data_IF_607595602741
#
_entry.id   IF_607595602741
#
_cell.length_a   1.000
_cell.length_b   1.000
_cell.length_c   1.000
_cell.angle_alpha   90.00
_cell.angle_beta   90.00
_cell.angle_gamma   90.00
#
_symmetry.space_group_name_H-M   'P 1'
#
loop_
_entity.id
_entity.type
_entity.pdbx_description
1 polymer ?
#
# COMPACT_ATOMS: atom_id res chain seq x y z
N UNK A 1 -8.84 16.06 -7.23
CA UNK A 1 -7.67 15.65 -8.29
C UNK A 1 -7.39 14.58 -8.43
N UNK A 2 -7.71 13.90 -9.68
CA UNK A 2 -7.34 12.36 -9.67
C UNK A 2 -5.68 12.53 -10.11
N UNK A 3 -4.90 11.57 -9.28
CA UNK A 3 -3.69 11.09 -9.40
C UNK A 3 -3.35 10.31 -11.35
N UNK A 4 -3.10 11.10 -12.08
CA UNK A 4 -2.62 10.55 -13.36
C UNK A 4 -1.04 10.79 -13.88
N UNK A 5 -0.85 10.26 -14.69
CA UNK A 5 0.67 10.43 -15.29
C UNK A 5 0.68 11.61 -16.07
N UNK A 6 -0.46 12.17 -16.97
CA UNK A 6 -1.12 13.49 -17.36
C UNK A 6 -1.21 14.58 -16.35
N UNK A 7 -1.73 14.49 -15.51
CA UNK A 7 -2.08 15.69 -14.35
C UNK A 7 -1.22 15.82 -13.24
N UNK A 8 -0.60 14.90 -13.00
CA UNK A 8 -0.14 14.93 -11.80
C UNK A 8 1.58 14.11 -12.09
N UNK A 9 2.19 13.87 -13.20
CA UNK A 9 3.33 13.37 -13.28
C UNK A 9 4.55 12.73 -12.55
N UNK A 10 4.77 13.69 -11.71
CA UNK A 10 5.83 13.46 -10.40
C UNK A 10 4.85 12.94 -9.27
N UNK A 11 4.14 13.12 -8.64
CA UNK A 11 2.92 12.37 -8.16
C UNK A 11 2.69 10.75 -8.34
N UNK A 12 2.60 10.78 -9.85
CA UNK A 12 1.94 9.75 -10.17
C UNK A 12 3.33 8.77 -10.42
N UNK A 13 4.47 9.00 -10.77
CA UNK A 13 5.71 8.80 -10.84
C UNK A 13 6.48 7.98 -9.69
N UNK A 14 6.16 9.11 -8.11
CA UNK A 14 6.97 8.74 -7.25
C UNK A 14 5.84 7.49 -6.60
N UNK A 15 4.36 7.42 -6.45
CA UNK A 15 3.64 6.23 -6.00
C UNK A 15 3.92 4.91 -7.05
N UNK A 16 4.17 4.94 -8.08
CA UNK A 16 4.57 4.05 -8.89
C UNK A 16 5.98 3.05 -8.93
N UNK A 17 6.93 3.74 -8.27
CA UNK A 17 8.55 3.56 -7.79
C UNK A 17 8.16 2.57 -6.60
N UNK A 18 7.40 2.96 -6.01
CA UNK A 18 7.63 2.27 -4.73
C UNK A 18 7.09 1.31 -4.58
N UNK A 19 5.58 1.44 -5.43
CA UNK A 19 4.54 0.14 -4.82
C UNK A 19 4.76 -1.34 -4.97
N UNK A 20 5.92 -1.49 -5.86
CA UNK A 20 6.64 -3.07 -5.83
C UNK A 20 7.60 -2.78 -4.47
N UNK A 21 8.02 -2.20 -4.23
CA UNK A 21 8.75 -1.92 -2.69
C UNK A 21 8.06 -2.11 -1.79
N UNK A 22 7.05 -1.60 -1.70
CA UNK A 22 5.95 -1.60 -0.71
C UNK A 22 5.50 -2.94 -0.23
N UNK A 23 4.92 -3.53 -1.74
CA UNK A 23 4.07 -4.43 -1.89
C UNK A 23 4.80 -6.04 -1.87
N UNK A 24 5.15 -6.34 -3.28
CA UNK A 24 5.67 -7.74 -3.32
C UNK A 24 6.97 -7.65 -2.44
N UNK A 25 7.97 -6.60 -2.66
CA UNK A 25 9.56 -7.01 -2.14
C UNK A 25 9.16 -7.25 -0.79
N UNK A 26 8.36 -6.54 -0.07
CA UNK A 26 8.25 -6.66 1.18
C UNK A 26 7.87 -7.51 1.73
N UNK A 27 7.18 -8.47 1.63
CA UNK A 27 6.04 -8.88 2.02
C UNK A 27 6.72 -10.35 1.32
N UNK A 28 6.94 -10.58 0.61
CA UNK A 28 7.37 -11.76 -0.42
C UNK A 28 8.18 -13.36 0.66
N UNK A 29 9.35 -12.27 1.48
CA UNK A 29 9.67 -13.68 2.23
C UNK A 29 9.26 -14.22 3.45
N UNK A 30 8.36 -13.09 4.11
CA UNK A 30 7.70 -13.85 5.14
C UNK A 30 6.52 -14.58 4.67
N UNK A 31 5.96 -14.20 3.62
CA UNK A 31 4.95 -15.51 2.50
C UNK A 31 4.99 -16.50 2.65
N UNK A 32 6.68 -16.46 1.95
CA UNK A 32 6.97 -18.04 1.74
C UNK A 32 7.34 -18.76 2.53
N UNK A 33 7.88 -18.21 3.72
CA UNK A 33 7.91 -18.81 5.16
C UNK A 33 7.65 -19.38 6.12
N UNK A 34 5.92 -18.69 6.06
CA UNK A 34 4.85 -18.69 6.65
C UNK A 34 3.99 -19.69 6.27
N UNK A 35 3.72 -19.74 5.03
CA UNK A 35 2.99 -20.12 3.98
C UNK A 35 1.28 -20.22 4.70
N UNK A 36 1.13 -18.68 5.55
CA UNK A 36 -0.32 -18.55 6.23
C UNK A 36 -1.73 -18.87 5.33
N UNK A 37 -2.36 -19.81 5.87
CA UNK A 37 -3.64 -20.20 4.86
C UNK A 37 -4.60 -18.56 5.22
N UNK A 38 -4.92 -18.46 3.63
CA UNK A 38 -5.66 -16.97 3.73
C UNK A 38 -7.40 -17.65 3.93
N UNK A 39 -8.21 -16.58 4.97
CA UNK A 39 -9.46 -17.18 5.43
C UNK A 39 -10.40 -17.49 4.56
N UNK A 40 -10.60 -16.95 3.20
CA UNK A 40 -11.84 -17.79 2.44
C UNK A 40 -11.49 -19.33 1.96
N UNK A 41 -9.98 -19.41 2.14
CA UNK A 41 -9.34 -21.01 2.36
C UNK A 41 -9.47 -21.82 2.95
N UNK A 42 -9.68 -21.22 4.11
CA UNK A 42 -9.83 -21.97 5.76
C UNK A 42 -11.41 -21.92 5.94
N UNK A 43 -12.04 -21.11 5.68
CA UNK A 43 -13.39 -21.16 6.06
C UNK A 43 -14.28 -21.61 4.87
N UNK A 44 -13.75 -21.90 3.50
CA UNK A 44 -14.25 -22.38 1.98
C UNK A 44 -15.34 -21.41 1.97
N UNK A 45 -15.08 -20.55 2.38
CA UNK A 45 -15.92 -19.25 1.98
C UNK A 45 -15.27 -18.44 0.42
N UNK A 46 -16.44 -17.74 -0.45
CA UNK A 46 -15.90 -17.13 -1.11
C UNK A 46 -15.46 -15.29 -0.51
N UNK A 47 -14.70 -14.86 -1.20
CA UNK A 47 -14.21 -13.34 -1.40
C UNK A 47 -15.07 -12.38 -1.97
N UNK A 48 -15.03 -10.93 -1.65
CA UNK A 48 -15.67 -9.91 -2.84
C UNK A 48 -15.62 -10.13 -4.04
N UNK A 49 -14.12 -11.36 -4.64
CA UNK A 49 -14.08 -11.65 -6.26
C UNK A 49 -13.16 -12.58 -5.95
N UNK A 50 -14.23 -13.58 -6.55
CA UNK A 50 -14.24 -15.33 -6.47
C UNK A 50 -12.88 -15.28 -7.76
N UNK A 51 -12.98 -14.83 -8.51
CA UNK A 51 -11.91 -15.08 -9.52
C UNK A 51 -10.38 -15.39 -9.48
N UNK A 52 -10.16 -14.40 -8.52
CA UNK A 52 -8.60 -14.34 -7.74
C UNK A 52 -8.61 -15.31 -6.70
N UNK A 53 -9.29 -16.35 -5.97
CA UNK A 53 -9.21 -17.29 -4.93
C UNK A 53 -8.40 -18.47 -5.76
N UNK A 54 -8.22 -18.52 -7.04
CA UNK A 54 -7.17 -19.81 -7.24
C UNK A 54 -6.12 -19.24 -7.23
N UNK A 55 -5.82 -18.14 -7.69
CA UNK A 55 -4.08 -17.55 -7.58
C UNK A 55 -3.62 -17.72 -6.02
N UNK A 56 -5.03 -16.74 -5.00
CA UNK A 56 -4.65 -16.18 -3.76
C UNK A 56 -4.45 -17.26 -3.03
N UNK A 57 -4.94 -18.58 -3.28
CA UNK A 57 -5.03 -19.68 -2.59
C UNK A 57 -3.39 -20.25 -2.31
N UNK A 58 -2.57 -20.26 -3.14
CA UNK A 58 -1.48 -20.86 -3.65
C UNK A 58 -0.27 -19.71 -3.33
N UNK A 59 -0.57 -18.29 -2.50
CA UNK A 59 0.22 -17.76 -1.56
C UNK A 59 -0.18 -17.61 -0.64
N UNK A 60 0.91 -17.31 0.77
CA UNK A 60 1.04 -16.85 1.57
C UNK A 60 -0.35 -15.96 2.28
N UNK A 61 -0.81 -15.74 3.10
CA UNK A 61 -1.83 -14.32 3.45
C UNK A 61 -0.72 -13.52 4.29
N UNK A 62 0.56 -13.73 5.11
CA UNK A 62 1.14 -13.11 6.13
C UNK A 62 2.56 -12.71 5.45
N UNK A 63 2.47 -11.30 5.04
CA UNK A 63 1.91 -9.97 5.55
C UNK A 63 0.96 -9.78 4.48
N UNK A 64 -0.53 -8.52 4.72
CA UNK A 64 -0.52 -8.41 3.34
C UNK A 64 0.14 -7.54 2.27
N UNK A 65 -0.03 -7.41 1.19
CA UNK A 65 0.79 -6.77 0.38
C UNK A 65 -0.41 -5.70 -0.14
N UNK A 66 -1.05 -5.77 -0.60
CA UNK A 66 -2.33 -4.60 -1.02
C UNK A 66 -2.12 -3.76 0.32
N UNK A 67 -2.32 -4.40 1.74
CA UNK A 67 -2.48 -3.40 2.97
C UNK A 67 -1.12 -2.71 2.55
N UNK A 68 0.18 -3.24 2.56
CA UNK A 68 1.22 -2.87 2.48
C UNK A 68 1.64 -0.97 1.41
N UNK A 69 0.58 -1.70 0.27
CA UNK A 69 0.93 -0.61 -0.44
C UNK A 69 -0.17 0.16 0.02
N UNK A 70 -1.41 0.18 0.83
CA UNK A 70 -2.51 1.26 0.32
C UNK A 70 -2.03 2.58 1.62
N UNK A 71 -1.07 1.61 2.44
CA UNK A 71 -0.49 2.23 3.99
C UNK A 71 0.68 2.95 3.27
N UNK A 72 1.41 2.38 2.77
CA UNK A 72 2.70 3.00 2.00
C UNK A 72 2.46 4.08 1.48
N UNK A 73 1.17 4.39 0.86
CA UNK A 73 0.82 5.29 0.02
C UNK A 73 0.59 6.54 0.71
N UNK A 74 -0.31 6.15 1.81
CA UNK A 74 -0.86 6.85 2.53
C UNK A 74 0.21 7.90 3.32
N UNK A 75 1.30 7.37 3.82
CA UNK A 75 2.23 7.73 4.69
C UNK A 75 2.69 8.89 3.92
N UNK A 76 3.12 8.51 1.82
CA UNK A 76 3.84 9.27 1.35
C UNK A 76 2.86 10.75 1.21
N UNK A 77 1.52 10.46 0.74
CA UNK A 77 0.69 11.47 0.72
C UNK A 77 0.02 12.32 1.83
N UNK A 78 -0.03 11.98 2.69
CA UNK A 78 0.04 12.66 3.91
C UNK A 78 1.28 13.73 4.11
N UNK A 79 2.81 13.49 3.23
CA UNK A 79 3.87 14.36 3.34
C UNK A 79 3.20 15.22 2.35
N UNK A 80 2.74 14.75 1.09
CA UNK A 80 2.55 15.56 0.05
C UNK A 80 1.25 16.82 0.57
N UNK A 81 0.50 16.15 1.29
CA UNK A 81 -0.56 16.67 1.42
C UNK A 81 -1.21 16.87 2.96
N UNK A 82 -0.08 17.78 3.87
CA UNK A 82 -0.41 17.89 5.57
C UNK A 82 -1.55 18.07 5.80
N UNK A 83 -2.43 18.85 4.77
CA UNK A 83 -3.53 19.57 5.68
C UNK A 83 -4.42 18.56 5.15
N UNK A 84 -4.52 17.42 4.54
CA UNK A 84 -5.36 16.45 4.64
C UNK A 84 -4.91 15.64 5.23
N UNK A 85 -3.98 15.27 6.30
CA UNK A 85 -3.68 14.04 6.56
C UNK A 85 -4.33 12.92 7.47
N UNK A 86 -5.54 13.53 7.86
CA UNK A 86 -6.14 12.53 8.43
C UNK A 86 -7.12 11.56 7.55
N UNK A 87 -8.11 12.48 6.54
CA UNK A 87 -8.15 11.58 5.56
C UNK A 87 -7.66 11.11 4.60
N UNK A 88 -6.37 10.98 4.45
CA UNK A 88 -4.99 10.17 3.77
C UNK A 88 -4.95 8.98 4.64
N UNK A 89 -5.18 9.22 5.79
CA UNK A 89 -4.75 8.15 6.67
C UNK A 89 -6.11 7.23 6.67
N UNK A 90 -7.17 7.61 7.24
CA UNK A 90 -7.90 6.81 7.54
C UNK A 90 -9.12 6.38 6.23
N UNK A 91 -8.31 6.63 4.61
CA UNK A 91 -8.46 5.84 3.80
C UNK A 91 -7.41 4.91 3.20
N UNK A 92 -6.09 5.21 4.01
CA UNK A 92 -4.80 4.05 3.89
C UNK A 92 -5.17 2.62 4.83
N UNK A 93 -6.24 3.43 5.66
CA UNK A 93 -6.76 2.12 7.31
C UNK A 93 -7.51 1.20 6.32
N UNK A 94 -8.69 2.18 5.88
CA UNK A 94 -9.68 1.28 5.39
C UNK A 94 -9.55 0.22 4.07
N UNK A 95 -8.59 0.66 3.49
CA UNK A 95 -7.79 -0.13 2.20
C UNK A 95 -7.27 -1.52 2.83
N UNK A 96 -6.72 -1.75 3.90
CA UNK A 96 -6.56 -2.93 4.39
C UNK A 96 -7.49 -3.35 5.20
N UNK A 97 -8.17 -2.91 6.01
CA UNK A 97 -9.67 -3.16 6.47
C UNK A 97 -10.29 -3.67 5.32
N UNK A 98 -10.47 -3.74 4.28
CA UNK A 98 -11.40 -3.89 3.44
C UNK A 98 -10.77 -5.18 2.82
N UNK A 99 -9.45 -5.78 3.02
CA UNK A 99 -9.32 -7.11 2.66
C UNK A 99 -9.39 -8.46 4.21
N UNK A 100 -9.82 -7.38 5.05
CA UNK A 100 -10.50 -8.45 5.75
C UNK A 100 -11.59 -8.58 5.74
N UNK A 101 -12.63 -7.65 5.75
CA UNK A 101 -14.03 -7.73 5.61
C UNK A 101 -14.57 -8.93 3.99
N UNK A 102 -13.62 -8.46 3.02
CA UNK A 102 -13.80 -9.63 2.10
C UNK A 102 -12.93 -10.51 2.08
N UNK A 103 -12.06 -11.12 3.15
CA UNK A 103 -12.12 -12.91 3.49
C UNK A 103 -10.60 -12.95 2.94
N UNK A 104 -10.22 -11.76 2.10
CA UNK A 104 -8.75 -11.90 1.63
C UNK A 104 -7.43 -12.55 3.06
N UNK A 105 -7.62 -11.34 3.91
CA UNK A 105 -6.51 -11.50 5.04
C UNK A 105 -6.76 -11.28 6.24
N UNK A 106 -6.27 -12.16 7.04
CA UNK A 106 -6.38 -12.14 9.11
C UNK A 106 -6.08 -10.59 9.02
N UNK A 107 -7.36 -10.11 10.22
CA UNK A 107 -6.83 -9.05 10.44
C UNK A 107 -4.92 -8.81 11.33
N UNK A 108 -4.52 -9.25 11.29
CA UNK A 108 -2.75 -9.76 12.02
C UNK A 108 -2.06 -9.26 10.31
N UNK A 109 -2.50 -10.19 9.90
CA UNK A 109 -1.73 -10.24 8.28
C UNK A 109 -1.85 -8.26 8.13
N UNK A 110 -2.89 -7.81 8.11
CA UNK A 110 -3.19 -6.39 7.36
C UNK A 110 -2.13 -5.05 8.74
N UNK A 111 -2.41 -5.71 10.01
CA UNK A 111 -1.82 -5.03 11.32
C UNK A 111 -0.30 -5.17 10.85
N UNK A 112 0.18 -6.09 10.94
CA UNK A 112 1.71 -6.48 10.41
C UNK A 112 1.99 -5.44 9.23
N UNK A 113 1.30 -5.64 8.01
CA UNK A 113 1.66 -5.40 7.01
C UNK A 113 1.54 -3.34 7.07
N UNK A 114 0.61 -2.66 8.07
CA UNK A 114 1.21 -1.57 8.35
C UNK A 114 2.43 -1.14 9.03
N UNK A 115 2.94 -2.43 10.11
CA UNK A 115 4.29 -1.72 10.70
C UNK A 115 5.49 -2.29 9.01
N UNK A 116 5.36 -3.24 8.38
CA UNK A 116 6.08 -3.15 7.26
C UNK A 116 5.96 -2.16 6.80
N UNK A 117 4.94 -2.05 5.90
CA UNK A 117 5.14 -0.42 5.13
C UNK A 117 5.76 0.82 5.82
N UNK A 118 5.37 0.81 7.23
CA UNK A 118 5.89 2.12 7.81
C UNK A 118 7.71 2.25 7.54
N UNK A 119 7.98 0.76 8.12
CA UNK A 119 9.68 0.40 7.62
C UNK A 119 10.05 0.54 6.40
N UNK A 120 9.63 0.24 5.52
CA UNK A 120 9.92 0.52 3.98
C UNK A 120 9.82 2.10 3.59
N UNK A 121 8.84 2.95 3.95
CA UNK A 121 8.65 4.07 4.15
C UNK A 121 10.06 4.86 4.60
N UNK A 122 10.44 4.67 5.91
CA UNK A 122 11.40 5.29 6.64
C UNK A 122 12.65 4.30 6.14
N UNK A 123 12.84 3.40 4.97
CA UNK A 123 14.46 3.29 5.07
C UNK A 123 14.43 3.21 3.26
N UNK A 124 12.99 3.75 2.60
CA UNK A 124 12.84 5.02 1.23
C UNK A 124 13.66 6.23 1.70
N UNK A 125 13.40 6.83 2.64
CA UNK A 125 13.68 8.59 2.96
C UNK A 125 15.08 8.58 3.06
N UNK A 126 15.78 7.57 3.71
CA UNK A 126 17.65 7.22 3.61
C UNK A 126 17.82 7.59 1.84
N UNK A 127 16.82 7.04 0.94
CA UNK A 127 17.74 7.33 -0.39
C UNK A 127 17.49 8.56 -1.45
N UNK A 128 18.56 8.85 -1.47
CA UNK A 128 18.80 9.78 -2.19
C UNK A 128 17.87 10.28 -3.47
N UNK A 129 17.59 8.78 -4.38
CA UNK A 129 16.88 9.23 -5.49
C UNK A 129 15.17 9.61 -5.26
N UNK A 130 14.66 8.88 -4.28
CA UNK A 130 13.49 8.89 -3.39
C UNK A 130 13.27 10.16 -2.62
N UNK A 131 13.95 10.52 -2.22
CA UNK A 131 13.70 12.24 -1.48
C UNK A 131 13.71 13.36 -2.74
N UNK A 132 14.65 12.76 -3.57
CA UNK A 132 14.25 13.85 -5.02
C UNK A 132 13.30 13.48 -5.36
N UNK A 133 12.56 12.89 -5.47
CA UNK A 133 11.10 12.34 -6.67
C UNK A 133 10.18 12.81 -5.48
N UNK A 134 9.99 12.80 -4.38
CA UNK A 134 9.31 13.24 -2.97
C UNK A 134 9.23 14.62 -3.05
N UNK A 135 10.08 15.35 -3.05
CA UNK A 135 10.24 16.89 -3.40
C UNK A 135 10.10 17.46 -4.42
N UNK A 136 9.95 17.02 -5.75
CA UNK A 136 9.36 16.99 -7.18
C UNK A 136 7.94 17.13 -6.81
N UNK A 137 7.76 15.80 -6.24
CA UNK A 137 5.58 15.73 -6.22
C UNK A 137 5.65 16.76 -5.15
N UNK A 138 6.19 17.09 -4.42
CA UNK A 138 5.59 18.30 -3.21
C UNK A 138 5.37 19.58 -4.24
N UNK A 139 6.56 19.65 -4.91
CA UNK A 139 6.98 21.16 -5.70
C UNK A 139 5.20 20.88 -6.51
N UNK A 140 5.08 19.98 -7.09
CA UNK A 140 3.91 19.60 -8.38
C UNK A 140 2.41 20.00 -7.71
N UNK A 141 2.36 19.06 -6.36
CA UNK A 141 1.22 19.56 -5.48
C UNK A 141 1.38 20.93 -5.21
N UNK A 142 2.37 21.41 -5.04
CA UNK A 142 2.02 23.02 -4.47
C UNK A 142 1.80 24.41 -5.77
N UNK A 143 2.46 24.16 -6.71
CA UNK A 143 2.03 24.65 -8.09
C UNK A 143 0.19 24.81 -8.16
N UNK A 144 -0.48 23.05 -8.34
CA UNK A 144 -1.54 23.01 -8.64
C UNK A 144 -2.78 23.17 -8.07
N UNK A 145 -2.13 23.83 -6.28
CA UNK A 145 -2.98 24.53 -5.45
C UNK A 145 -3.22 26.39 -5.78
N UNK A 146 -1.84 26.58 -6.31
CA UNK A 146 -2.20 27.88 -6.61
C UNK A 146 -2.85 28.26 -8.01
N UNK A 147 -3.24 27.25 -8.78
CA UNK A 147 -4.13 27.64 -10.06
C UNK A 147 -6.13 27.37 -9.64
#
# INVERSE_FOLDING_TARGET
MPITEKDTPEIHKLLLHFREDAGELSTRAAKKHYMRICPFAFFEEHTCRPDDEEKLSKNGSYPSGHTAIGWASALVLAEINPARQQEIFERGFEMGQSRVICGYHWQSDVDAARVVASGVVATLHSKPAFSAQLEKAKAEFKALQQR
#
